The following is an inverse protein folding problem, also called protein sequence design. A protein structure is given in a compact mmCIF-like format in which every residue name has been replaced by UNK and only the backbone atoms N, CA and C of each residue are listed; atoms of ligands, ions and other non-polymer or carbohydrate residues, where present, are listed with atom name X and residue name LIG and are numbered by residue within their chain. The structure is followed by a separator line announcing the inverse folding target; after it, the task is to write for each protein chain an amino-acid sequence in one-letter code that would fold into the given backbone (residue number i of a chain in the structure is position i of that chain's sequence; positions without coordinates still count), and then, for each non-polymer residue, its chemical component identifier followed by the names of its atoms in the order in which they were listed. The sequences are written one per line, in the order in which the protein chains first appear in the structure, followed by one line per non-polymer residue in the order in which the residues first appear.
data_IF_351311466844
#
_entry.id   IF_351311466844
#
_cell.length_a   1.000
_cell.length_b   1.000
_cell.length_c   1.000
_cell.angle_alpha   90.00
_cell.angle_beta   90.00
_cell.angle_gamma   90.00
#
_symmetry.space_group_name_H-M   'P 1'
#
loop_
_entity.id
_entity.type
_entity.pdbx_description
1 polymer ?
#
# COMPACT_ATOMS: atom_id res chain seq x y z
N UNK A 1 4.41 -8.32 -8.46
CA UNK A 1 3.40 -9.43 -8.72
C UNK A 1 1.84 -8.70 -7.86
N UNK A 2 0.91 -9.44 -8.14
CA UNK A 2 -0.39 -9.17 -6.95
C UNK A 2 -0.70 -10.73 -6.97
N UNK A 3 -1.98 -10.55 -6.32
CA UNK A 3 -2.77 -11.89 -5.79
C UNK A 3 -4.57 -11.42 -5.81
N UNK A 4 -5.19 -12.65 -6.42
CA UNK A 4 -6.40 -12.70 -6.45
C UNK A 4 -6.67 -13.53 -5.18
N UNK A 5 -7.60 -12.46 -4.24
CA UNK A 5 -7.79 -13.60 -3.25
C UNK A 5 -9.78 -13.39 -2.63
N UNK A 6 -10.33 -14.58 -2.47
CA UNK A 6 -11.53 -14.90 -1.97
C UNK A 6 -11.67 -14.29 -0.66
N UNK A 7 -12.80 -13.70 0.17
CA UNK A 7 -12.87 -13.49 1.51
C UNK A 7 -14.37 -13.90 1.72
N UNK A 8 -14.49 -15.15 2.68
CA UNK A 8 -15.48 -15.22 2.32
C UNK A 8 -16.08 -15.78 4.17
N UNK A 9 -16.98 -15.45 4.50
CA UNK A 9 -18.12 -15.70 6.34
C UNK A 9 -19.41 -16.59 5.33
N UNK A 10 -20.05 -16.69 6.42
CA UNK A 10 -21.47 -17.51 6.37
C UNK A 10 -22.31 -16.15 5.68
N UNK A 11 -22.07 -15.12 6.01
CA UNK A 11 -23.07 -13.93 5.47
C UNK A 11 -22.75 -12.88 4.27
N UNK A 12 -21.49 -13.46 3.60
CA UNK A 12 -21.14 -12.50 2.46
C UNK A 12 -19.54 -13.41 2.19
N UNK A 13 -19.33 -13.25 0.97
CA UNK A 13 -18.16 -13.62 -0.09
C UNK A 13 -17.97 -12.71 -1.31
N UNK A 14 -16.90 -12.49 -1.27
CA UNK A 14 -16.21 -10.89 -2.31
C UNK A 14 -14.91 -11.20 -2.68
N UNK A 15 -14.73 -11.25 -3.80
CA UNK A 15 -13.26 -11.14 -4.30
C UNK A 15 -12.30 -9.58 -4.10
N UNK A 16 -10.84 -9.74 -4.36
CA UNK A 16 -9.91 -8.81 -4.15
C UNK A 16 -9.07 -8.70 -4.29
N UNK A 17 -8.53 -8.05 -5.46
CA UNK A 17 -7.13 -7.83 -6.35
C UNK A 17 -6.08 -7.30 -5.56
N UNK A 18 -5.19 -7.93 -5.40
CA UNK A 18 -4.09 -7.10 -4.25
C UNK A 18 -2.95 -6.77 -5.08
N UNK A 19 -1.75 -6.12 -4.39
CA UNK A 19 -0.80 -5.84 -5.33
C UNK A 19 -1.37 -4.98 -6.68
N UNK A 20 0.17 -4.92 -7.24
CA UNK A 20 0.36 -3.83 -8.54
C UNK A 20 0.55 -4.94 -9.95
N UNK A 21 1.24 -5.72 -9.71
CA UNK A 21 1.69 -6.41 -10.98
C UNK A 21 2.79 -6.17 -11.62
N UNK A 22 2.75 -6.50 -12.87
CA UNK A 22 3.80 -5.98 -13.98
C UNK A 22 3.44 -4.50 -14.01
N UNK A 23 2.42 -4.13 -14.23
CA UNK A 23 2.25 -2.48 -14.35
C UNK A 23 2.56 -1.71 -13.21
N UNK A 24 3.40 -1.85 -12.28
CA UNK A 24 4.09 -1.24 -11.04
C UNK A 24 4.79 0.48 -11.35
N UNK A 25 5.51 0.07 -12.47
CA UNK A 25 6.20 1.20 -12.81
C UNK A 25 5.74 2.28 -13.09
N UNK A 26 4.51 2.07 -14.92
CA UNK A 26 3.98 2.87 -15.49
C UNK A 26 3.00 3.86 -14.00
N UNK A 27 2.40 2.65 -12.97
CA UNK A 27 1.19 3.21 -12.23
C UNK A 27 1.93 3.91 -11.29
N UNK A 28 3.30 3.64 -10.45
CA UNK A 28 3.97 4.13 -9.90
C UNK A 28 4.26 5.87 -9.93
N UNK A 29 4.75 5.81 -11.36
CA UNK A 29 5.29 7.23 -12.13
C UNK A 29 3.48 8.22 -12.23
N UNK A 30 2.88 7.45 -12.57
CA UNK A 30 1.65 8.01 -12.86
C UNK A 30 0.74 8.81 -11.63
N UNK A 31 0.91 7.96 -10.77
CA UNK A 31 0.78 8.14 -9.06
C UNK A 31 1.19 9.57 -8.20
N UNK A 32 2.85 9.16 -8.42
CA UNK A 32 3.38 10.30 -8.11
C UNK A 32 3.79 11.63 -8.77
N UNK A 33 3.33 11.75 -9.84
CA UNK A 33 2.79 13.26 -10.91
C UNK A 33 1.69 13.53 -10.56
N UNK A 34 0.82 12.66 -10.24
CA UNK A 34 -0.75 13.36 -9.75
C UNK A 34 -0.96 13.62 -7.82
N UNK A 35 0.41 13.16 -7.72
CA UNK A 35 0.51 13.78 -6.06
C UNK A 35 0.92 14.86 -6.15
N UNK A 36 2.28 15.05 -6.85
CA UNK A 36 3.15 16.61 -7.33
C UNK A 36 2.26 17.42 -7.33
N UNK A 37 1.02 17.33 -8.63
CA UNK A 37 0.12 18.16 -9.11
C UNK A 37 -0.93 18.22 -8.06
N UNK A 38 -0.64 18.05 -6.17
CA UNK A 38 -2.08 17.84 -5.57
C UNK A 38 -3.10 17.37 -5.62
N UNK A 39 -3.11 16.14 -6.31
CA UNK A 39 -4.75 15.65 -6.39
C UNK A 39 -5.19 14.46 -5.34
N UNK A 40 -4.11 14.49 -4.56
CA UNK A 40 -4.44 13.79 -3.47
C UNK A 40 -3.76 14.75 -1.89
N UNK A 41 -3.88 15.91 -2.30
CA UNK A 41 -4.12 17.04 -1.15
C UNK A 41 -2.54 17.58 -1.30
N UNK A 42 -2.42 18.93 -0.20
CA UNK A 42 -1.18 19.42 -0.27
C UNK A 42 0.08 18.84 0.93
N UNK A 43 -1.19 18.28 1.38
CA UNK A 43 0.46 17.34 2.49
C UNK A 43 1.14 16.77 1.82
N UNK A 44 0.41 15.48 1.36
CA UNK A 44 1.32 14.52 0.26
C UNK A 44 1.93 15.19 -0.83
N UNK A 45 1.44 16.42 -1.61
CA UNK A 45 2.42 17.49 -2.44
C UNK A 45 3.30 17.83 -2.04
N UNK A 46 3.24 18.19 -0.56
CA UNK A 46 4.80 19.26 -0.21
C UNK A 46 5.30 17.41 0.48
N UNK A 47 5.38 16.47 1.47
CA UNK A 47 6.15 15.62 1.00
C UNK A 47 7.18 15.45 -0.29
N UNK A 48 6.16 15.52 -1.29
CA UNK A 48 6.89 14.05 -2.49
C UNK A 48 7.74 15.71 -3.31
N UNK A 49 7.46 17.04 -2.70
CA UNK A 49 8.51 18.01 -3.49
C UNK A 49 9.43 18.40 -2.64
N UNK A 50 9.46 18.08 -1.00
CA UNK A 50 10.50 18.74 -0.46
C UNK A 50 11.11 17.37 0.57
N UNK A 51 10.48 16.01 0.59
CA UNK A 51 11.45 15.33 1.41
C UNK A 51 12.29 14.70 0.05
N UNK A 52 13.46 14.92 0.21
CA UNK A 52 14.71 14.26 -0.77
C UNK A 52 14.01 12.96 -0.83
N UNK A 53 14.08 12.30 -2.09
CA UNK A 53 13.55 10.83 -2.59
C UNK A 53 12.66 9.89 -1.41
N UNK A 54 11.76 10.77 -1.10
CA UNK A 54 10.61 10.77 -0.57
C UNK A 54 9.45 9.31 -1.47
N UNK A 55 8.93 8.40 -0.82
CA UNK A 55 8.38 7.10 -2.22
C UNK A 55 7.09 7.20 -1.15
N UNK A 56 5.62 6.55 -2.10
CA UNK A 56 4.60 6.30 -1.22
C UNK A 56 4.51 4.87 -1.80
N UNK A 57 3.77 4.31 -0.47
CA UNK A 57 3.30 2.96 -0.89
C UNK A 57 1.65 2.89 -1.59
N UNK A 58 1.79 2.53 -2.88
CA UNK A 58 0.60 2.30 -3.39
C UNK A 58 0.10 0.96 -4.10
N UNK A 59 1.03 0.12 -3.14
CA UNK A 59 0.21 -1.63 -3.25
C UNK A 59 -0.77 -1.76 -2.71
N UNK A 60 -2.16 -1.95 -3.62
CA UNK A 60 -3.67 -2.31 -3.16
C UNK A 60 -2.99 -3.40 -2.07
N UNK A 61 -3.87 -3.63 -0.43
CA UNK A 61 -3.78 -3.61 0.48
C UNK A 61 -5.14 -4.09 1.00
N UNK A 62 -5.54 -5.05 1.91
CA UNK A 62 -6.72 -5.34 2.56
C UNK A 62 -7.25 -4.45 3.56
N UNK A 63 -8.42 -3.51 3.97
CA UNK A 63 -9.08 -3.08 5.16
C UNK A 63 -9.84 -3.47 5.63
N UNK A 64 -9.98 -3.80 7.01
CA UNK A 64 -11.14 -4.44 7.44
C UNK A 64 -11.68 -3.29 8.59
N UNK A 65 -13.14 -3.01 8.73
CA UNK A 65 -14.05 -2.17 9.29
C UNK A 65 -14.31 -3.16 10.81
N UNK A 66 -13.24 -3.19 12.11
CA UNK A 66 -13.73 -3.75 12.86
C UNK A 66 -15.13 -3.51 13.81
N UNK A 67 -15.90 -2.22 13.31
CA UNK A 67 -17.29 -1.97 13.64
C UNK A 67 -18.27 -2.89 13.05
N UNK A 68 -17.84 -2.82 11.56
CA UNK A 68 -19.54 -3.25 10.68
C UNK A 68 -19.21 -4.44 9.77
N UNK A 69 -17.76 -5.07 9.60
CA UNK A 69 -17.04 -6.18 9.24
C UNK A 69 -16.60 -5.54 7.97
N UNK A 70 -17.06 -4.11 7.39
CA UNK A 70 -16.35 -3.80 6.17
C UNK A 70 -15.54 -4.06 5.83
N UNK A 71 -15.09 -4.83 4.16
CA UNK A 71 -13.57 -5.00 3.94
C UNK A 71 -13.67 -4.40 2.46
N UNK A 72 -12.66 -3.72 2.20
CA UNK A 72 -12.13 -2.84 1.07
C UNK A 72 -10.80 -3.19 0.58
N UNK A 73 -10.36 -3.18 -0.70
CA UNK A 73 -9.13 -3.32 -1.29
C UNK A 73 -8.72 -1.44 -1.04
N UNK A 74 -7.77 -1.06 -1.13
CA UNK A 74 -7.03 0.41 -0.88
C UNK A 74 -5.55 0.49 -1.22
N UNK A 75 -5.06 1.49 -1.84
CA UNK A 75 -3.74 1.73 -1.63
C UNK A 75 -3.79 2.84 -0.55
N UNK A 76 -2.28 2.11 0.32
CA UNK A 76 -2.13 2.98 1.76
C UNK A 76 -1.90 4.13 1.49
N UNK A 77 -1.38 4.59 0.53
CA UNK A 77 -1.12 5.78 0.09
C UNK A 77 0.03 6.36 1.29
N UNK A 78 0.69 5.71 2.04
CA UNK A 78 1.82 6.18 3.22
C UNK A 78 2.87 6.55 2.64
N UNK A 79 3.21 7.74 3.19
CA UNK A 79 4.53 8.39 2.71
C UNK A 79 5.70 7.84 3.69
N UNK A 80 6.87 7.74 2.83
CA UNK A 80 8.47 7.29 3.58
C UNK A 80 9.53 8.25 3.05
N UNK A 81 10.54 8.20 3.77
CA UNK A 81 11.95 8.49 3.56
C UNK A 81 12.77 7.94 3.66
N UNK A 82 13.80 7.18 2.85
CA UNK A 82 15.04 6.70 2.99
C UNK A 82 15.79 6.88 4.45
N UNK A 83 15.98 5.64 4.82
CA UNK A 83 17.26 6.17 6.55
C UNK A 83 18.24 6.43 6.17
N UNK A 84 18.33 5.86 4.72
CA UNK A 84 20.02 6.25 4.63
C UNK A 84 19.99 6.05 2.97
N UNK A 85 20.40 7.35 2.06
CA UNK A 85 19.76 7.32 0.87
C UNK A 85 20.49 6.84 -0.17
N UNK A 86 22.17 6.60 0.27
CA UNK A 86 23.18 6.13 -0.56
C UNK A 86 22.61 4.44 -0.42
N UNK A 87 23.04 3.99 0.98
CA UNK A 87 22.22 2.36 1.10
C UNK A 87 20.82 1.98 -0.20
N UNK A 88 20.04 2.60 -0.34
CA UNK A 88 18.62 2.44 -0.67
C UNK A 88 18.84 2.65 -2.50
N UNK A 89 19.61 3.47 -2.78
CA UNK A 89 20.08 4.31 -3.87
C UNK A 89 20.67 2.71 -4.45
N UNK A 90 22.03 2.25 -3.92
CA UNK A 90 22.72 0.97 -4.08
C UNK A 90 21.98 -0.23 -4.34
N UNK A 91 20.94 -0.92 -3.08
CA UNK A 91 20.71 -2.18 -2.40
C UNK A 91 18.95 -1.93 -3.67
N UNK A 92 18.28 -0.74 -3.55
CA UNK A 92 17.16 -1.41 -4.48
C UNK A 92 16.85 -1.03 -5.84
N UNK A 93 18.06 0.43 -6.44
CA UNK A 93 18.34 0.79 -7.61
C UNK A 93 19.37 0.52 -8.62
N UNK A 94 20.12 -0.58 -7.62
CA UNK A 94 21.25 -0.65 -8.49
C UNK A 94 22.51 -0.10 -8.78
N UNK A 95 22.16 1.75 -8.01
CA UNK A 95 23.25 2.60 -8.36
C UNK A 95 24.59 2.85 -7.28
N UNK A 96 25.18 3.11 -7.68
CA UNK A 96 26.57 3.35 -6.63
C UNK A 96 27.09 4.65 -5.67
N UNK A 97 25.92 5.42 -6.20
CA UNK A 97 25.95 6.78 -5.42
C UNK A 97 24.77 7.77 -5.78
N UNK A 98 24.39 8.02 -4.58
CA UNK A 98 23.69 9.28 -4.89
C UNK A 98 23.75 10.33 -5.79
N UNK A 99 25.34 10.92 -6.39
CA UNK A 99 25.27 11.87 -7.41
C UNK A 99 25.20 10.78 -8.70
N UNK A 100 25.26 9.48 -8.89
CA UNK A 100 25.20 8.66 -10.16
C UNK A 100 23.39 8.61 -10.00
N UNK A 101 22.51 9.25 -9.01
CA UNK A 101 21.54 8.66 -9.03
C UNK A 101 20.67 9.58 -9.66
N UNK A 102 21.24 10.81 -9.78
CA UNK A 102 20.18 11.92 -10.99
C UNK A 102 18.98 12.51 -9.93
N UNK A 103 18.22 12.30 -11.13
CA UNK A 103 16.46 12.13 -10.69
C UNK A 103 15.97 10.67 -9.73
N UNK A 104 15.39 10.59 -9.03
CA UNK A 104 14.82 9.09 -8.08
C UNK A 104 14.53 8.51 -9.45
N UNK A 105 14.65 7.04 -9.68
CA UNK A 105 13.56 6.54 -10.43
C UNK A 105 12.30 6.44 -10.10
N UNK A 106 11.15 6.46 -10.41
CA UNK A 106 9.66 6.19 -10.05
C UNK A 106 9.48 5.02 -9.52
N UNK A 107 10.10 4.28 -9.58
CA UNK A 107 10.09 2.33 -8.99
C UNK A 107 11.39 2.04 -8.66
N UNK A 108 11.07 1.19 -7.53
CA UNK A 108 12.19 0.45 -6.88
C UNK A 108 11.56 -0.93 -7.16
N UNK A 109 12.52 -2.19 -7.73
CA UNK A 109 11.94 -3.65 -8.24
C UNK A 109 11.30 -3.74 -6.52
N UNK A 110 12.15 -3.75 -5.49
CA UNK A 110 11.72 -4.02 -3.65
C UNK A 110 11.46 -2.72 -2.96
N UNK A 111 10.83 -2.27 -2.48
CA UNK A 111 10.86 -1.06 -1.69
C UNK A 111 11.06 -2.23 0.07
N UNK A 112 11.58 -1.90 0.58
CA UNK A 112 11.92 -2.37 1.92
C UNK A 112 11.37 -1.81 2.61
N UNK A 113 10.20 -1.30 2.91
CA UNK A 113 9.85 0.00 4.09
C UNK A 113 10.29 -0.17 5.53
N UNK A 114 10.12 -1.41 5.70
CA UNK A 114 10.75 -1.35 7.49
C UNK A 114 12.36 -1.62 7.54
N UNK A 115 12.85 -1.91 6.97
CA UNK A 115 14.19 -1.62 7.22
C UNK A 115 14.94 -0.26 6.55
N UNK A 116 14.45 -0.01 5.84
CA UNK A 116 15.05 0.92 4.84
C UNK A 116 14.95 2.52 4.46
N UNK A 117 13.50 2.34 4.86
CA UNK A 117 12.63 3.88 4.46
C UNK A 117 12.10 4.14 6.74
N UNK A 118 11.81 5.40 6.81
CA UNK A 118 11.15 5.62 7.66
C UNK A 118 10.07 6.27 7.40
N UNK A 119 8.73 5.98 7.81
CA UNK A 119 7.74 6.45 8.07
C UNK A 119 7.16 8.01 8.12
N UNK A 120 7.07 8.87 7.26
CA UNK A 120 6.85 10.28 7.33
C UNK A 120 5.22 10.95 7.84
N UNK A 121 4.40 10.16 6.82
CA UNK A 121 2.62 10.16 7.18
C UNK A 121 2.45 9.07 6.65
N UNK A 122 1.34 8.61 7.89
CA UNK A 122 0.21 7.21 7.33
C UNK A 122 -1.06 7.73 7.23
N UNK A 123 -1.83 7.28 6.12
CA UNK A 123 -3.07 7.71 5.56
C UNK A 123 -3.99 6.84 6.26
N UNK A 124 -4.99 7.43 6.88
CA UNK A 124 -6.23 6.77 7.91
C UNK A 124 -7.41 6.54 6.43
N UNK A 125 -7.25 5.44 6.25
CA UNK A 125 -8.50 4.79 5.04
C UNK A 125 -9.91 4.99 6.65
N UNK A 126 -11.23 5.41 6.10
CA UNK A 126 -12.67 5.51 6.63
C UNK A 126 -13.37 4.43 5.99
N UNK A 127 -14.19 3.70 6.91
CA UNK A 127 -15.09 2.62 6.25
C UNK A 127 -16.27 3.49 5.64
N UNK A 128 -16.64 3.12 4.40
CA UNK A 128 -17.76 3.96 3.90
C UNK A 128 -19.31 3.58 3.99
N UNK A 129 -19.34 2.88 4.91
CA UNK A 129 -20.49 2.50 5.48
C UNK A 129 -20.82 2.97 6.98
N UNK A 130 -19.68 3.00 7.75
CA UNK A 130 -20.33 3.59 9.29
C UNK A 130 -19.05 4.60 9.58
N UNK A 131 -17.91 5.54 8.41
CA UNK A 131 -17.73 5.91 8.94
C UNK A 131 -16.09 5.84 10.24
N UNK A 132 -16.15 4.75 10.44
CA UNK A 132 -15.28 3.54 11.60
C UNK A 132 -14.05 4.00 10.90
N UNK A 133 -12.52 3.93 11.48
CA UNK A 133 -11.40 4.15 11.29
C UNK A 133 -11.31 2.35 10.34
N UNK A 134 -10.35 1.87 9.69
CA UNK A 134 -10.29 0.69 9.21
C UNK A 134 -8.70 0.49 9.65
N UNK A 135 -8.31 -1.05 9.68
CA UNK A 135 -6.93 -1.28 9.64
C UNK A 135 -6.75 -2.11 9.15
N UNK A 136 -5.44 -2.04 8.47
CA UNK A 136 -4.63 -2.70 7.43
C UNK A 136 -4.54 -4.35 7.91
N UNK A 137 -5.15 -5.20 7.22
CA UNK A 137 -4.83 -6.38 7.56
C UNK A 137 -4.23 -7.32 6.18
N UNK A 138 -3.52 -8.23 6.81
CA UNK A 138 -2.67 -9.61 5.56
C UNK A 138 -4.49 -10.63 5.71
N UNK A 139 -3.57 -11.63 4.93
CA UNK A 139 -4.82 -12.71 5.09
C UNK A 139 -4.87 -13.74 6.28
N UNK A 140 -3.42 -13.61 7.04
CA UNK A 140 -3.10 -14.24 7.99
C UNK A 140 -3.97 -13.87 9.27
N UNK A 141 -4.05 -12.54 9.12
CA UNK A 141 -4.83 -11.67 10.33
C UNK A 141 -6.31 -11.75 9.97
N UNK A 142 -6.61 -11.63 8.83
CA UNK A 142 -8.20 -11.95 8.74
C UNK A 142 -8.84 -13.38 8.72
N UNK A 143 -7.95 -14.51 8.60
CA UNK A 143 -8.07 -15.73 8.93
C UNK A 143 -8.33 -15.72 10.29
N UNK A 144 -7.78 -14.74 11.14
CA UNK A 144 -7.75 -14.71 12.68
C UNK A 144 -8.52 -14.18 12.82
N UNK A 145 -10.03 -13.06 12.44
CA UNK A 145 -10.68 -12.29 12.96
C UNK A 145 -12.29 -13.23 12.28
N UNK A 146 -13.32 -12.22 13.07
CA UNK A 146 -14.63 -12.61 13.18
C UNK A 146 -15.33 -11.87 12.51
N UNK A 147 -16.25 -12.34 11.87
CA UNK A 147 -17.21 -11.51 11.06
C UNK A 147 -18.37 -10.30 12.20
N UNK A 148 -17.83 -9.30 12.37
CA UNK A 148 -18.64 -9.12 13.57
C UNK A 148 -20.23 -8.65 13.07
N UNK A 149 -20.99 -9.65 11.94
CA UNK A 149 -22.49 -9.56 11.65
C UNK A 149 -22.86 -11.25 12.14
N UNK A 150 -21.90 -12.21 11.93
CA UNK A 150 -22.33 -13.57 11.83
C UNK A 150 -21.35 -14.30 12.94
N UNK A 151 -20.58 -13.65 13.89
CA UNK A 151 -19.31 -14.07 14.38
C UNK A 151 -18.67 -15.46 13.89
N UNK A 152 -19.04 -15.89 12.75
CA UNK A 152 -18.03 -17.04 12.01
C UNK A 152 -16.69 -16.12 11.82
N UNK A 153 -15.66 -17.15 12.10
CA UNK A 153 -14.38 -17.02 11.00
C UNK A 153 -14.39 -16.14 9.40
N UNK A 154 -13.00 -15.69 8.86
CA UNK A 154 -13.08 -15.57 7.84
C UNK A 154 -12.16 -16.58 7.25
N UNK A 155 -12.86 -17.06 6.37
CA UNK A 155 -12.09 -18.25 5.03
C UNK A 155 -11.51 -17.03 3.68
N UNK A 156 -10.28 -17.13 3.91
CA UNK A 156 -9.53 -16.50 2.92
C UNK A 156 -8.48 -17.46 2.03
N UNK A 157 -9.44 -17.49 0.94
CA UNK A 157 -8.66 -18.34 -0.52
C UNK A 157 -7.42 -17.47 -1.63
N UNK A 158 -6.21 -17.89 -1.99
CA UNK A 158 -5.94 -17.01 -3.21
C UNK A 158 -6.48 -18.22 -4.61
N UNK A 159 -7.21 -17.23 -4.95
CA UNK A 159 -7.55 -17.77 -6.51
C UNK A 159 -6.70 -17.21 -7.53
N UNK A 160 -5.70 -16.74 -7.51
CA UNK A 160 -4.80 -16.30 -8.55
C UNK A 160 -3.54 -15.68 -8.68
N UNK A 161 -2.89 -16.06 -8.51
CA UNK A 161 -1.62 -15.18 -8.53
C UNK A 161 -1.01 -14.87 -10.47
N UNK A 162 -0.91 -13.18 -10.25
CA UNK A 162 -1.10 -12.17 -11.39
C UNK A 162 0.34 -11.33 -11.44
N UNK A 163 0.79 -11.25 -12.90
CA UNK A 163 1.95 -10.05 -13.16
C UNK A 163 1.50 -9.06 -13.34
#
# INVERSE_FOLDING_TARGET
MGAGINVSCKCKSKSYMLGVGMMFPDEYKKMVDMIKAGKFGEEGKNIMRTVKYAVVDIEKSLYFCEKCGNIIQAKPMDYYAPKNVDKVAKEEYGIKTVEEWGEVPYWAPYMDFDNNYSLIKKTQHKCSICKHEMIRVDEEKLRNMKCPKCGEKYEVFQDMLWD
#
